data_IF_444498737369
#
_entry.id   IF_444498737369
#
_cell.length_a   1.000
_cell.length_b   1.000
_cell.length_c   1.000
_cell.angle_alpha   90.00
_cell.angle_beta   90.00
_cell.angle_gamma   90.00
#
_symmetry.space_group_name_H-M   'P 1'
#
loop_
_entity.id
_entity.type
_entity.pdbx_description
1 polymer ?
#
# COMPACT_ATOMS: atom_id res chain seq x y z
N UNK A 1 -43.61 -0.35 -23.56
CA UNK A 1 -44.98 -1.16 -22.49
C UNK A 1 -44.24 -1.17 -21.04
N UNK A 2 -44.68 -0.61 -19.74
CA UNK A 2 -44.46 -0.66 -18.43
C UNK A 2 -44.96 -2.58 -18.20
N UNK A 3 -44.61 -2.97 -17.34
CA UNK A 3 -45.24 -3.83 -16.26
C UNK A 3 -44.28 -4.78 -15.84
N UNK A 4 -43.82 -5.21 -13.89
CA UNK A 4 -44.08 -4.39 -13.01
C UNK A 4 -43.65 -5.20 -11.87
N UNK A 5 -42.62 -4.78 -11.06
CA UNK A 5 -42.49 -5.51 -10.11
C UNK A 5 -43.39 -6.25 -9.04
N UNK A 6 -43.41 -7.78 -8.64
CA UNK A 6 -43.47 -8.38 -7.85
C UNK A 6 -42.84 -9.44 -7.19
N UNK A 7 -41.66 -8.67 -6.25
CA UNK A 7 -42.26 -9.46 -4.51
C UNK A 7 -42.39 -10.87 -4.30
N UNK A 8 -41.83 -11.63 -3.61
CA UNK A 8 -41.30 -11.60 -1.56
C UNK A 8 -40.90 -12.96 -2.01
N UNK A 9 -39.88 -13.18 -0.86
CA UNK A 9 -39.54 -13.68 0.41
C UNK A 9 -40.34 -15.26 0.09
N UNK A 10 -39.56 -16.39 0.44
CA UNK A 10 -40.06 -17.71 1.09
C UNK A 10 -38.75 -18.74 0.53
N UNK A 11 -37.83 -19.14 1.59
CA UNK A 11 -36.70 -19.62 1.82
C UNK A 11 -35.83 -20.15 2.85
N UNK A 12 -36.75 -19.49 4.08
CA UNK A 12 -35.26 -19.79 5.42
C UNK A 12 -36.72 -20.43 6.37
N UNK A 13 -36.80 -21.70 6.57
CA UNK A 13 -36.96 -22.23 7.65
C UNK A 13 -36.76 -23.90 6.89
N UNK A 14 -35.30 -24.81 7.40
CA UNK A 14 -35.70 -25.66 7.83
C UNK A 14 -34.36 -26.71 7.78
N UNK A 15 -33.55 -26.51 9.22
CA UNK A 15 -32.14 -27.37 9.52
C UNK A 15 -31.89 -27.11 10.58
N UNK A 16 -32.99 -27.25 11.15
CA UNK A 16 -32.85 -27.40 12.76
C UNK A 16 -33.43 -29.15 12.82
N UNK A 17 -33.05 -30.06 13.76
CA UNK A 17 -32.68 -31.41 13.95
C UNK A 17 -32.49 -32.29 13.11
N UNK A 18 -31.24 -32.86 13.39
CA UNK A 18 -31.35 -33.70 14.48
C UNK A 18 -29.66 -34.10 14.89
N UNK A 19 -29.09 -34.04 15.78
CA UNK A 19 -28.30 -35.08 16.70
C UNK A 19 -28.55 -34.70 18.27
N UNK A 20 -29.35 -35.30 18.88
CA UNK A 20 -29.18 -35.87 20.04
C UNK A 20 -28.75 -37.81 20.38
N UNK A 21 -28.37 -37.94 21.47
CA UNK A 21 -27.46 -39.27 21.61
C UNK A 21 -26.25 -40.04 21.23
N UNK A 22 -25.36 -39.67 21.87
CA UNK A 22 -25.00 -40.71 22.73
C UNK A 22 -23.93 -39.78 24.06
N UNK A 23 -24.38 -40.20 25.20
CA UNK A 23 -23.41 -40.09 26.20
C UNK A 23 -22.14 -40.70 26.14
N UNK A 24 -21.04 -40.20 26.51
CA UNK A 24 -19.97 -40.94 27.25
C UNK A 24 -19.17 -40.28 28.41
N UNK A 25 -19.46 -39.87 29.53
CA UNK A 25 -19.09 -39.38 30.49
C UNK A 25 -17.69 -39.66 30.90
N UNK A 26 -16.99 -38.59 30.92
CA UNK A 26 -15.45 -38.48 31.94
C UNK A 26 -15.76 -37.55 32.89
N UNK A 27 -15.79 -37.93 34.12
CA UNK A 27 -15.39 -36.66 35.62
C UNK A 27 -14.34 -35.97 35.23
N UNK A 28 -14.13 -34.72 35.15
CA UNK A 28 -12.75 -33.95 36.11
C UNK A 28 -13.35 -33.22 36.15
N UNK A 29 -13.12 -32.28 37.77
CA UNK A 29 -13.11 -31.46 38.36
C UNK A 29 -12.99 -29.93 37.38
N UNK A 30 -13.27 -28.92 37.94
CA UNK A 30 -13.26 -27.32 37.58
C UNK A 30 -12.14 -27.15 37.95
N UNK A 31 -11.57 -26.30 37.26
CA UNK A 31 -9.89 -25.45 37.80
C UNK A 31 -10.84 -24.32 38.08
N UNK A 32 -11.03 -23.24 39.62
CA UNK A 32 -11.16 -22.01 39.20
C UNK A 32 -10.34 -21.26 38.13
N UNK A 33 -10.64 -20.62 37.48
CA UNK A 33 -9.92 -19.58 37.08
C UNK A 33 -10.54 -18.18 37.61
N UNK A 34 -9.50 -17.51 38.17
CA UNK A 34 -9.70 -16.39 38.91
C UNK A 34 -9.91 -15.04 37.74
N UNK A 35 -10.96 -14.93 37.97
CA UNK A 35 -11.42 -13.53 36.56
C UNK A 35 -10.79 -12.54 37.28
N UNK A 36 -9.41 -12.10 36.69
CA UNK A 36 -8.55 -10.62 37.25
C UNK A 36 -9.81 -9.82 36.49
N UNK A 37 -10.39 -8.49 37.00
CA UNK A 37 -10.84 -7.27 36.17
C UNK A 37 -10.09 -7.11 35.29
N UNK A 38 -10.15 -6.90 34.11
CA UNK A 38 -9.38 -5.87 33.12
C UNK A 38 -9.41 -4.24 33.58
N UNK A 39 -8.69 -3.66 33.95
CA UNK A 39 -9.00 -2.18 34.02
C UNK A 39 -9.75 -1.59 32.97
N UNK A 40 -10.61 -0.97 32.87
CA UNK A 40 -11.53 -0.34 32.22
C UNK A 40 -11.23 1.19 32.38
N UNK A 41 -10.12 1.93 31.35
CA UNK A 41 -9.81 3.13 30.82
C UNK A 41 -11.03 4.16 30.74
N UNK A 42 -11.53 4.76 31.44
CA UNK A 42 -12.59 5.94 31.23
C UNK A 42 -11.83 6.61 31.01
N UNK A 43 -11.83 7.51 29.85
CA UNK A 43 -11.41 8.77 29.44
C UNK A 43 -12.19 9.62 29.56
N UNK A 44 -11.98 10.39 30.53
CA UNK A 44 -12.54 11.88 30.68
C UNK A 44 -12.22 13.13 29.57
N UNK A 45 -13.08 13.13 28.89
CA UNK A 45 -13.51 14.55 27.99
C UNK A 45 -13.03 15.88 28.13
N UNK A 46 -11.62 16.47 28.03
CA UNK A 46 -11.20 17.68 28.42
C UNK A 46 -12.06 18.73 28.03
N UNK A 47 -12.85 19.53 28.14
CA UNK A 47 -13.71 20.48 28.23
C UNK A 47 -12.95 21.48 27.62
N UNK A 48 -12.65 21.93 26.96
CA UNK A 48 -11.87 23.28 25.97
C UNK A 48 -12.89 24.69 26.79
N UNK A 49 -12.59 25.33 27.52
CA UNK A 49 -12.97 26.66 27.15
C UNK A 49 -13.03 27.20 26.22
N UNK A 50 -14.11 28.18 25.45
CA UNK A 50 -14.05 29.31 24.72
C UNK A 50 -13.23 30.29 24.86
N UNK A 51 -12.23 30.74 24.54
CA UNK A 51 -11.81 32.14 24.28
C UNK A 51 -12.47 32.80 23.83
N UNK A 52 -12.98 33.77 24.34
CA UNK A 52 -13.88 35.35 24.01
C UNK A 52 -13.31 36.05 23.20
N UNK A 53 -13.40 36.57 22.07
CA UNK A 53 -12.84 37.73 21.36
C UNK A 53 -13.73 39.09 21.76
N UNK A 54 -13.46 39.68 22.60
CA UNK A 54 -13.92 41.20 23.13
C UNK A 54 -13.36 41.75 22.06
N UNK A 55 -14.61 42.69 21.67
CA UNK A 55 -14.44 44.72 21.84
C UNK A 55 -14.00 44.66 20.10
N UNK A 56 -15.37 44.81 19.04
CA UNK A 56 -15.06 45.49 18.29
C UNK A 56 -15.06 47.59 19.06
N UNK A 57 -14.38 48.53 18.30
CA UNK A 57 -15.43 49.78 18.20
C UNK A 57 -15.04 50.34 16.60
N UNK A 58 -16.26 50.77 15.99
CA UNK A 58 -16.44 51.11 14.65
C UNK A 58 -16.46 52.61 14.69
N UNK A 59 -16.70 53.46 13.99
CA UNK A 59 -15.91 53.69 12.25
C UNK A 59 -15.58 55.10 12.18
N UNK A 60 -14.84 55.87 11.29
CA UNK A 60 -14.94 57.12 10.47
C UNK A 60 -14.88 56.93 9.55
N UNK A 61 -15.89 57.34 9.30
CA UNK A 61 -16.48 57.96 7.85
C UNK A 61 -15.89 59.47 7.39
N UNK A 62 -14.88 59.22 6.46
CA UNK A 62 -15.16 60.93 5.87
C UNK A 62 -15.19 60.66 4.38
N UNK A 63 -16.61 61.10 3.39
CA UNK A 63 -16.74 61.18 2.02
C UNK A 63 -15.65 62.36 1.81
N UNK A 64 -15.63 62.05 0.41
CA UNK A 64 -15.07 63.42 -0.48
C UNK A 64 -13.88 63.20 -1.79
N UNK A 65 -13.83 62.92 -2.73
CA UNK A 65 -14.65 63.36 -4.02
C UNK A 65 -14.00 63.23 -4.93
N UNK A 66 -15.27 63.28 -6.19
CA UNK A 66 -14.39 62.69 -7.30
C UNK A 66 -13.92 62.71 -8.46
N UNK A 67 -12.94 62.23 -9.11
CA UNK A 67 -12.49 62.37 -10.83
C UNK A 67 -11.57 61.64 -11.53
N UNK A 68 -11.72 60.69 -12.47
CA UNK A 68 -11.16 60.49 -13.70
C UNK A 68 -10.90 61.92 -13.88
N UNK A 69 -9.59 62.28 -14.72
CA UNK A 69 -9.73 61.11 -15.71
C UNK A 69 -7.85 61.49 -15.83
N UNK A 70 -7.48 60.43 -17.19
CA UNK A 70 -6.73 60.55 -18.31
C UNK A 70 -5.40 61.00 -18.39
N UNK A 71 -4.76 59.93 -18.97
CA UNK A 71 -3.13 60.56 -19.73
C UNK A 71 -1.77 60.43 -19.05
N UNK A 72 -1.19 59.27 -19.56
CA UNK A 72 0.21 58.56 -20.26
C UNK A 72 1.45 59.95 -19.64
N UNK A 73 2.48 59.79 -18.73
CA UNK A 73 4.15 59.32 -19.83
C UNK A 73 5.26 59.31 -18.90
N UNK A 74 5.70 58.09 -19.37
CA UNK A 74 7.46 58.64 -19.22
C UNK A 74 7.74 56.99 -17.90
N UNK A 75 8.47 55.71 -18.92
CA UNK A 75 9.48 55.59 -18.71
C UNK A 75 10.33 55.77 -17.93
N UNK A 76 10.26 55.45 -17.00
CA UNK A 76 12.11 55.00 -16.29
C UNK A 76 12.55 53.97 -16.10
N UNK A 77 13.54 53.68 -17.24
CA UNK A 77 14.47 52.45 -16.99
C UNK A 77 15.01 52.52 -15.85
N UNK A 78 15.18 51.20 -15.10
CA UNK A 78 16.03 50.93 -13.81
C UNK A 78 15.98 49.59 -13.65
N UNK A 79 17.01 48.96 -14.26
CA UNK A 79 17.52 47.72 -14.13
C UNK A 79 16.83 46.25 -13.82
N UNK A 80 17.41 45.79 -14.99
CA UNK A 80 17.57 43.91 -15.07
C UNK A 80 18.30 43.44 -13.94
N UNK A 81 17.19 43.13 -13.14
CA UNK A 81 17.30 41.58 -12.01
C UNK A 81 16.71 40.76 -13.18
N UNK A 82 17.43 40.15 -13.75
CA UNK A 82 17.56 39.01 -14.44
C UNK A 82 17.43 37.98 -12.96
N UNK A 83 16.51 38.13 -12.31
CA UNK A 83 15.78 36.97 -11.41
C UNK A 83 15.60 35.99 -12.68
N UNK A 84 16.05 35.07 -13.14
CA UNK A 84 15.92 34.00 -13.83
C UNK A 84 14.62 33.70 -13.43
N UNK A 85 13.68 34.15 -14.14
CA UNK A 85 12.06 33.97 -14.09
C UNK A 85 12.12 32.18 -14.58
N UNK A 86 12.63 31.41 -14.15
CA UNK A 86 12.43 30.16 -14.19
C UNK A 86 10.81 29.67 -13.96
N UNK A 87 10.17 29.70 -15.32
CA UNK A 87 9.03 29.44 -15.33
C UNK A 87 8.62 27.66 -14.48
N UNK A 88 7.71 27.83 -13.31
CA UNK A 88 7.41 26.76 -12.42
C UNK A 88 7.11 25.31 -13.33
N UNK A 89 8.19 24.63 -13.88
CA UNK A 89 6.94 23.41 -14.12
C UNK A 89 5.76 23.20 -13.28
N UNK A 90 4.97 22.75 -14.61
CA UNK A 90 3.75 22.05 -13.99
C UNK A 90 3.80 20.72 -13.40
N UNK A 91 2.78 20.12 -12.47
CA UNK A 91 2.66 18.80 -12.10
C UNK A 91 3.14 18.02 -13.12
N UNK A 92 2.61 17.83 -14.17
CA UNK A 92 2.86 17.22 -15.50
C UNK A 92 4.28 17.16 -15.83
N UNK A 93 4.55 17.92 -15.70
CA UNK A 93 6.12 18.44 -16.34
C UNK A 93 6.90 17.81 -15.24
N UNK A 94 7.06 17.68 -13.86
CA UNK A 94 7.49 16.68 -13.00
C UNK A 94 7.48 15.73 -12.80
N UNK A 95 6.21 14.83 -12.91
CA UNK A 95 6.00 13.91 -13.42
C UNK A 95 6.26 13.53 -14.73
N UNK A 96 6.72 13.82 -15.76
CA UNK A 96 7.42 13.68 -16.91
C UNK A 96 8.94 13.38 -16.58
N UNK A 97 9.35 13.89 -15.59
CA UNK A 97 11.30 14.06 -15.14
C UNK A 97 11.08 12.90 -14.85
N UNK A 98 9.82 12.63 -13.43
CA UNK A 98 10.03 11.05 -12.80
C UNK A 98 10.33 9.83 -13.61
N UNK A 99 9.23 9.71 -14.73
CA UNK A 99 9.11 9.12 -15.84
C UNK A 99 10.42 8.57 -16.52
N UNK A 100 11.13 9.68 -16.56
CA UNK A 100 12.66 9.77 -17.66
C UNK A 100 13.61 9.63 -16.49
N UNK A 101 13.47 9.53 -15.15
CA UNK A 101 14.38 9.41 -14.40
C UNK A 101 14.48 8.03 -13.50
N UNK A 102 12.99 7.33 -14.28
CA UNK A 102 12.97 5.86 -13.27
C UNK A 102 13.28 5.12 -14.51
N UNK A 103 13.72 3.86 -14.35
CA UNK A 103 14.45 3.12 -15.23
C UNK A 103 13.68 2.01 -15.90
N UNK A 104 12.64 1.76 -14.62
CA UNK A 104 11.22 0.76 -14.70
C UNK A 104 9.94 1.03 -14.36
N UNK A 105 8.83 0.74 -15.61
CA UNK A 105 7.43 1.32 -15.82
C UNK A 105 6.42 0.70 -14.45
N UNK A 106 7.12 -0.39 -13.61
CA UNK A 106 6.21 -0.62 -13.29
C UNK A 106 5.91 0.09 -11.90
N UNK A 107 6.71 1.23 -11.84
CA UNK A 107 6.44 2.50 -10.62
C UNK A 107 5.38 3.19 -11.25
N UNK A 108 4.47 3.52 -9.80
CA UNK A 108 3.05 4.27 -9.82
C UNK A 108 4.14 5.63 -9.00
N UNK A 109 3.72 6.71 -9.52
CA UNK A 109 3.69 7.98 -8.18
C UNK A 109 2.62 8.81 -8.34
N UNK A 110 2.30 9.09 -7.17
CA UNK A 110 1.24 10.23 -6.92
C UNK A 110 1.94 11.73 -6.08
N UNK A 111 1.13 12.76 -6.52
CA UNK A 111 1.72 13.94 -5.47
C UNK A 111 1.00 13.98 -4.48
N UNK A 112 1.69 13.91 -3.31
CA UNK A 112 2.06 14.20 -2.00
C UNK A 112 1.65 15.77 -1.75
N UNK A 113 2.30 16.47 -2.18
CA UNK A 113 2.39 18.12 -1.65
C UNK A 113 3.37 18.69 -2.53
N UNK A 114 3.08 19.84 -2.89
CA UNK A 114 3.72 20.68 -4.00
C UNK A 114 4.38 22.06 -3.65
N UNK A 115 4.90 22.29 -2.25
CA UNK A 115 4.74 23.26 -1.33
C UNK A 115 6.23 22.87 -0.76
N UNK A 116 6.82 22.13 -0.62
CA UNK A 116 8.21 21.56 -0.29
C UNK A 116 9.00 22.65 -0.36
N UNK A 117 9.74 23.35 0.50
CA UNK A 117 11.06 24.06 0.80
C UNK A 117 11.87 23.19 1.37
N UNK A 118 13.05 22.96 0.89
CA UNK A 118 14.45 22.68 1.19
C UNK A 118 15.89 23.20 0.49
N UNK A 119 16.22 23.82 1.29
CA UNK A 119 17.28 24.69 1.21
C UNK A 119 16.87 26.09 -0.20
N UNK A 120 16.10 26.81 0.57
CA UNK A 120 15.64 28.01 -0.45
C UNK A 120 15.20 27.57 -1.79
N UNK A 121 14.45 26.09 -1.95
CA UNK A 121 13.97 25.92 -3.52
C UNK A 121 12.73 25.12 -3.17
N UNK A 122 11.61 25.64 -3.68
CA UNK A 122 10.56 24.64 -4.22
C UNK A 122 10.72 23.39 -4.89
N UNK A 123 9.94 22.68 -4.26
CA UNK A 123 9.83 20.84 -4.80
C UNK A 123 8.58 20.57 -4.85
N UNK A 124 8.07 19.65 -5.96
CA UNK A 124 7.25 19.05 -6.10
C UNK A 124 7.73 17.50 -4.36
N UNK A 125 6.67 17.29 -4.30
CA UNK A 125 7.55 15.96 -3.73
C UNK A 125 5.94 14.58 -4.01
N UNK A 126 6.71 13.41 -4.56
CA UNK A 126 5.48 12.59 -5.15
C UNK A 126 6.24 10.81 -4.08
N UNK A 127 5.13 11.01 -3.76
CA UNK A 127 5.09 8.78 -3.02
C UNK A 127 5.17 8.19 -4.54
N UNK A 128 6.13 7.40 -3.86
CA UNK A 128 6.42 6.47 -5.04
C UNK A 128 5.82 4.98 -5.06
N UNK A 129 5.24 4.10 -6.07
CA UNK A 129 4.72 2.96 -4.96
C UNK A 129 5.48 2.13 -6.58
N UNK A 130 5.84 0.22 -6.15
CA UNK A 130 5.88 -0.70 -6.39
C UNK A 130 4.88 -1.98 -6.55
N UNK A 131 4.25 -1.86 -7.31
CA UNK A 131 3.28 -3.28 -7.30
C UNK A 131 2.13 -2.67 -6.34
N UNK A 132 1.63 -1.32 -6.10
CA UNK A 132 1.07 -1.25 -5.18
C UNK A 132 1.15 -0.83 -3.72
N UNK A 133 2.67 -1.40 -3.81
CA UNK A 133 3.06 -0.71 -2.48
C UNK A 133 4.09 0.83 -2.16
N UNK A 134 4.07 1.23 -1.30
CA UNK A 134 4.85 2.54 -0.99
C UNK A 134 6.52 2.51 -1.01
N UNK A 135 7.13 2.71 -2.06
CA UNK A 135 8.20 2.83 -1.69
C UNK A 135 8.86 3.82 -1.08
N UNK A 136 9.85 3.41 -0.49
CA UNK A 136 10.71 5.23 0.17
C UNK A 136 12.50 5.12 -0.28
N UNK A 137 12.70 5.80 -0.67
CA UNK A 137 12.67 7.02 -0.10
C UNK A 137 11.27 7.48 -0.86
N UNK A 138 10.88 8.79 -0.76
CA UNK A 138 9.49 9.62 -1.52
C UNK A 138 10.86 10.36 -2.56
N UNK A 139 10.30 10.81 -3.64
CA UNK A 139 10.79 11.54 -4.47
C UNK A 139 10.54 13.35 -4.47
N UNK A 140 11.73 13.87 -4.73
CA UNK A 140 11.11 15.36 -5.33
C UNK A 140 11.46 15.72 -6.29
N UNK A 141 10.91 16.66 -6.91
CA UNK A 141 11.10 17.47 -8.45
C UNK A 141 11.50 18.58 -8.00
N UNK A 142 12.74 19.14 -8.74
CA UNK A 142 13.03 20.89 -8.22
C UNK A 142 11.70 21.67 -9.37
N UNK A 143 11.26 22.25 -8.97
CA UNK A 143 10.14 23.11 -9.51
C UNK A 143 10.52 24.07 -10.62
N UNK A 144 11.80 24.36 -10.70
CA UNK A 144 12.55 25.45 -11.59
C UNK A 144 13.65 24.39 -12.89
N UNK A 145 14.57 23.76 -12.39
CA UNK A 145 15.52 22.62 -13.06
C UNK A 145 14.52 21.44 -13.35
N UNK A 146 13.37 20.65 -12.96
CA UNK A 146 12.78 19.13 -13.15
C UNK A 146 14.01 18.47 -12.73
N UNK A 147 15.03 18.99 -12.15
CA UNK A 147 15.70 17.51 -11.13
C UNK A 147 15.22 17.03 -9.85
N UNK A 148 15.41 15.53 -10.37
CA UNK A 148 14.60 14.32 -9.36
C UNK A 148 15.58 14.55 -8.37
N UNK A 149 15.18 13.91 -7.15
CA UNK A 149 16.10 13.57 -6.33
C UNK A 149 15.50 12.66 -5.51
N UNK A 150 16.19 11.77 -4.63
CA UNK A 150 15.19 11.24 -3.14
C UNK A 150 15.21 12.30 -2.20
N UNK A 151 14.02 11.93 -1.42
CA UNK A 151 13.76 12.42 -0.19
C UNK A 151 13.29 11.80 0.91
N UNK A 152 14.62 11.22 2.31
CA UNK A 152 14.20 10.52 3.10
C UNK A 152 13.46 11.54 4.16
N UNK A 153 12.88 10.19 5.37
CA UNK A 153 12.15 10.48 6.03
C UNK A 153 12.84 11.56 7.06
N UNK A 154 14.07 11.47 7.07
CA UNK A 154 14.93 12.49 8.05
C UNK A 154 15.18 14.09 7.03
N UNK A 155 14.52 14.34 6.31
CA UNK A 155 14.40 16.01 5.89
C UNK A 155 15.62 15.91 4.69
N UNK A 156 16.59 14.92 4.83
CA UNK A 156 17.93 14.88 3.88
C UNK A 156 17.23 14.20 2.06
N UNK A 157 17.59 15.35 0.95
CA UNK A 157 18.24 14.82 0.22
C UNK A 157 19.49 13.92 -0.72
N UNK A 158 19.16 13.45 -1.85
CA UNK A 158 20.77 12.14 -2.34
C UNK A 158 20.09 12.21 -3.51
N UNK A 159 21.08 11.58 -4.18
CA UNK A 159 20.84 11.72 -6.18
C UNK A 159 19.99 10.39 -6.03
N UNK A 160 18.82 10.42 -6.89
CA UNK A 160 18.03 9.30 -7.18
C UNK A 160 19.03 7.91 -7.55
N UNK A 161 20.06 8.49 -8.05
CA UNK A 161 21.36 7.28 -8.54
C UNK A 161 22.00 6.89 -7.63
N UNK A 162 21.74 6.95 -6.51
CA UNK A 162 22.43 6.51 -5.28
C UNK A 162 21.87 5.62 -4.24
N UNK A 163 20.11 5.68 -4.85
CA UNK A 163 19.17 4.72 -4.05
C UNK A 163 18.69 3.28 -4.90
N UNK A 164 19.29 2.11 -4.04
CA UNK A 164 19.24 1.00 -4.92
C UNK A 164 17.85 0.85 -5.32
N UNK A 165 16.62 1.29 -4.67
CA UNK A 165 15.16 1.10 -5.45
C UNK A 165 15.21 1.71 -6.67
N UNK A 166 15.79 2.86 -7.02
CA UNK A 166 15.51 3.55 -8.33
C UNK A 166 16.25 3.41 -9.51
N UNK A 167 17.68 2.48 -8.98
CA UNK A 167 18.35 1.65 -10.04
C UNK A 167 17.58 0.92 -11.18
N UNK A 168 17.59 0.42 -11.69
CA UNK A 168 17.44 -0.56 -12.58
C UNK A 168 18.74 -1.59 -12.44
N UNK A 169 19.16 -2.14 -11.33
CA UNK A 169 20.05 -3.18 -11.23
C UNK A 169 19.46 -3.97 -12.12
N UNK A 170 20.53 -4.66 -12.66
CA UNK A 170 20.57 -5.69 -13.15
C UNK A 170 20.92 -6.99 -12.32
N UNK A 171 20.24 -7.21 -11.24
CA UNK A 171 20.43 -7.48 -9.61
C UNK A 171 19.72 -7.28 -8.72
N UNK A 172 18.07 -7.86 -8.85
CA UNK A 172 17.56 -8.33 -7.68
C UNK A 172 18.56 -8.39 -6.44
N UNK A 173 19.53 -7.98 -5.98
CA UNK A 173 20.59 -8.44 -4.94
C UNK A 173 21.31 -6.66 -4.32
N UNK A 174 20.61 -6.38 -3.13
CA UNK A 174 21.45 -6.34 -1.86
C UNK A 174 20.65 -5.45 -0.53
N UNK A 175 19.98 -6.69 -0.19
CA UNK A 175 19.66 -6.55 1.46
C UNK A 175 20.62 -7.58 1.96
N UNK A 176 21.51 -7.63 2.79
CA UNK A 176 22.05 -8.40 3.81
C UNK A 176 22.49 -9.48 3.25
N UNK A 177 24.24 -9.39 2.84
CA UNK A 177 24.92 -11.32 2.33
C UNK A 177 24.61 -12.33 3.55
N UNK A 178 23.43 -12.45 3.34
CA UNK A 178 24.25 -14.30 3.70
C UNK A 178 23.57 -14.86 2.11
N UNK A 179 24.82 -15.26 1.81
CA UNK A 179 24.89 -15.99 0.44
C UNK A 179 24.18 -17.25 0.69
N UNK A 180 23.29 -17.70 0.62
CA UNK A 180 22.36 -18.64 0.33
C UNK A 180 22.47 -19.15 -1.36
N UNK A 181 23.24 -20.18 -1.55
CA UNK A 181 23.78 -20.51 -2.91
C UNK A 181 22.94 -20.65 -3.70
N UNK A 182 21.85 -21.03 -3.30
CA UNK A 182 20.49 -21.72 -3.71
C UNK A 182 19.05 -21.28 -3.45
N UNK A 183 18.65 -19.63 -3.87
CA UNK A 183 17.96 -19.15 -4.12
C UNK A 183 17.27 -19.03 -5.50
N UNK A 184 15.71 -19.94 -5.12
CA UNK A 184 14.97 -20.09 -6.62
C UNK A 184 14.46 -19.53 -6.62
N UNK A 185 13.29 -19.28 -8.07
CA UNK A 185 12.50 -18.13 -8.73
C UNK A 185 11.44 -18.43 -8.17
N UNK A 186 10.41 -17.03 -8.14
CA UNK A 186 8.91 -17.76 -8.71
C UNK A 186 8.47 -19.00 -9.00
N UNK A 187 8.79 -18.61 -10.48
CA UNK A 187 8.48 -19.94 -11.83
C UNK A 187 8.92 -21.12 -11.14
N UNK A 188 10.56 -21.46 -10.25
CA UNK A 188 10.80 -22.27 -9.89
C UNK A 188 10.53 -23.38 -8.60
N UNK A 189 9.62 -21.81 -7.94
CA UNK A 189 9.17 -22.74 -6.71
C UNK A 189 7.67 -23.19 -7.68
N UNK A 190 7.05 -22.61 -7.77
CA UNK A 190 5.48 -22.89 -9.14
C UNK A 190 5.70 -24.26 -9.15
N UNK A 191 7.20 -24.41 -10.74
CA UNK A 191 7.59 -25.96 -10.76
C UNK A 191 8.00 -27.03 -9.63
N UNK A 192 8.43 -26.95 -8.83
CA UNK A 192 8.15 -27.59 -7.89
C UNK A 192 6.69 -28.25 -7.17
N UNK A 193 5.88 -27.04 -6.81
CA UNK A 193 4.41 -27.32 -6.22
C UNK A 193 4.07 -27.86 -7.53
N UNK A 194 4.23 -27.75 -9.01
CA UNK A 194 4.07 -28.83 -9.65
C UNK A 194 3.95 -30.17 -9.78
N UNK A 195 5.12 -30.45 -9.35
CA UNK A 195 5.84 -31.59 -9.05
C UNK A 195 4.96 -33.07 -8.13
N UNK A 196 3.74 -31.87 -7.01
CA UNK A 196 3.22 -32.36 -6.06
C UNK A 196 2.08 -32.96 -6.84
N UNK A 197 1.41 -34.16 -6.63
CA UNK A 197 0.18 -34.61 -6.93
C UNK A 197 -1.02 -33.79 -5.96
N UNK A 198 -1.82 -33.17 -7.39
CA UNK A 198 -3.40 -32.54 -6.80
C UNK A 198 -3.68 -33.16 -5.73
N UNK A 199 -4.09 -34.26 -5.18
CA UNK A 199 -4.42 -34.79 -4.04
C UNK A 199 -3.35 -34.54 -2.68
N UNK A 200 -2.31 -34.22 -3.06
CA UNK A 200 -1.68 -34.07 -1.66
C UNK A 200 -1.58 -32.56 -1.92
N UNK A 201 -2.08 -31.79 -2.70
CA UNK A 201 -2.36 -29.83 -2.29
C UNK A 201 -3.95 -29.87 -2.14
N UNK A 202 -4.58 -30.63 -1.55
CA UNK A 202 -5.38 -30.59 -1.50
C UNK A 202 -6.85 -30.37 -2.16
N UNK A 203 -6.05 -30.60 -3.92
CA UNK A 203 -7.00 -29.96 -5.06
C UNK A 203 -7.84 -31.16 -5.64
N UNK A 204 -8.90 -30.64 -6.14
CA UNK A 204 -9.51 -31.77 -7.21
C UNK A 204 -9.00 -31.86 -8.30
N UNK A 205 -8.37 -30.91 -8.87
CA UNK A 205 -7.76 -30.90 -10.54
C UNK A 205 -6.15 -30.60 -10.47
N UNK A 206 -5.32 -30.85 -11.37
CA UNK A 206 -4.60 -30.59 -11.86
C UNK A 206 -4.13 -29.14 -11.60
N UNK A 207 -2.53 -29.15 -10.93
CA UNK A 207 -2.11 -27.42 -10.20
C UNK A 207 -2.56 -26.52 -11.98
N UNK A 208 -2.20 -26.93 -12.75
CA UNK A 208 -1.91 -26.14 -14.45
C UNK A 208 -3.40 -25.72 -14.78
N UNK A 209 -4.59 -26.18 -13.97
CA UNK A 209 -5.73 -25.88 -14.48
C UNK A 209 -6.27 -24.48 -13.92
N UNK A 210 -5.66 -23.93 -12.63
CA UNK A 210 -5.99 -23.32 -11.71
C UNK A 210 -5.46 -21.84 -12.37
N UNK A 211 -5.96 -20.72 -11.80
CA UNK A 211 -5.64 -19.38 -11.76
C UNK A 211 -4.42 -19.19 -10.98
N UNK A 212 -2.93 -19.35 -10.87
CA UNK A 212 -2.02 -18.62 -9.67
C UNK A 212 -1.45 -17.56 -9.81
N UNK A 213 -1.46 -16.90 -8.67
CA UNK A 213 -1.29 -15.63 -8.00
C UNK A 213 -0.32 -15.42 -6.99
N UNK A 214 1.00 -15.14 -6.99
CA UNK A 214 1.78 -14.76 -6.06
C UNK A 214 1.60 -13.68 -5.41
N UNK A 215 2.12 -14.05 -3.95
CA UNK A 215 2.22 -13.56 -3.13
C UNK A 215 3.25 -11.88 -3.80
N UNK A 216 3.12 -10.59 -3.41
CA UNK A 216 4.52 -9.42 -3.80
C UNK A 216 5.58 -9.74 -2.73
N UNK A 217 5.73 -10.13 -1.37
CA UNK A 217 6.66 -10.38 -0.13
C UNK A 217 6.68 -11.74 0.14
N UNK A 218 7.99 -12.02 0.45
CA UNK A 218 9.08 -12.77 0.98
C UNK A 218 7.75 -12.72 2.60
N UNK A 219 7.08 -14.66 2.40
CA UNK A 219 6.44 -15.11 3.59
C UNK A 219 7.52 -16.08 4.81
N UNK A 220 7.58 -15.49 6.47
CA UNK A 220 8.40 -16.32 6.73
C UNK A 220 7.57 -17.34 7.48
N UNK A 221 7.47 -18.91 7.24
CA UNK A 221 6.63 -19.49 7.64
C UNK A 221 7.84 -20.42 8.40
N UNK A 222 7.37 -20.20 9.76
CA UNK A 222 8.18 -21.22 10.54
C UNK A 222 9.36 -21.12 10.89
N UNK A 223 9.43 -20.28 10.39
CA UNK A 223 11.40 -19.70 10.45
C UNK A 223 12.09 -19.90 8.97
N UNK A 224 11.21 -20.30 8.24
CA UNK A 224 11.65 -19.79 6.65
C UNK A 224 11.24 -19.11 5.78
N UNK A 225 11.96 -18.56 5.30
CA UNK A 225 11.74 -17.59 4.00
C UNK A 225 10.55 -17.87 2.69
N UNK A 226 9.67 -17.57 1.96
CA UNK A 226 8.88 -18.68 1.30
C UNK A 226 8.61 -17.57 0.60
N UNK A 227 8.07 -17.96 -0.98
CA UNK A 227 7.15 -17.27 -1.69
C UNK A 227 5.99 -18.04 -1.42
N UNK A 228 4.83 -16.90 -1.42
CA UNK A 228 3.63 -17.18 -1.27
C UNK A 228 2.42 -17.65 -2.47
N UNK A 229 1.90 -18.83 -3.06
CA UNK A 229 1.73 -19.12 -3.90
C UNK A 229 0.00 -19.17 -3.77
N UNK A 230 -1.14 -18.12 -4.22
CA UNK A 230 -2.42 -18.34 -4.10
C UNK A 230 -2.79 -19.06 -5.15
N UNK A 231 -3.94 -19.85 -5.12
CA UNK A 231 -4.27 -20.70 -6.03
C UNK A 231 -6.21 -20.58 -5.93
N UNK A 232 -6.72 -19.90 -7.57
CA UNK A 232 -8.01 -19.92 -7.68
C UNK A 232 -8.82 -20.71 -9.05
N UNK A 233 -9.76 -21.23 -8.70
CA UNK A 233 -10.86 -21.66 -9.61
C UNK A 233 -11.61 -20.83 -10.17
N UNK A 234 -11.06 -20.52 -11.42
CA UNK A 234 -11.94 -20.05 -12.50
C UNK A 234 -13.16 -20.04 -12.45
N UNK A 235 -14.21 -19.02 -12.22
CA UNK A 235 -15.23 -19.03 -12.36
C UNK A 235 -16.03 -17.93 -13.23
N UNK A 236 -17.48 -18.42 -13.95
CA UNK A 236 -18.30 -17.25 -14.60
C UNK A 236 -17.66 -16.23 -13.94
N UNK A 237 -18.18 -15.87 -12.99
CA UNK A 237 -18.05 -14.23 -12.36
C UNK A 237 -17.42 -13.64 -11.42
N UNK A 238 -16.62 -14.89 -10.61
CA UNK A 238 -15.38 -14.46 -9.65
C UNK A 238 -14.88 -15.82 -10.02
N UNK A 239 -13.38 -15.99 -9.39
CA UNK A 239 -12.23 -17.01 -9.50
C UNK A 239 -12.65 -17.00 -7.83
N UNK A 240 -12.60 -18.82 -7.10
CA UNK A 240 -13.13 -19.19 -5.94
C UNK A 240 -11.48 -19.60 -5.78
N UNK A 241 -11.20 -19.22 -4.33
CA UNK A 241 -10.46 -19.39 -3.82
C UNK A 241 -10.03 -20.95 -3.68
N UNK A 242 -8.75 -21.61 -3.67
CA UNK A 242 -8.68 -22.97 -3.93
C UNK A 242 -7.70 -23.55 -3.02
N UNK A 243 -6.80 -22.82 -3.08
CA UNK A 243 -5.72 -23.17 -2.04
C UNK A 243 -4.83 -22.07 -1.97
N UNK A 244 -3.79 -21.81 -0.84
CA UNK A 244 -2.27 -21.28 -0.60
C UNK A 244 -1.37 -22.28 -0.19
N UNK A 245 0.27 -21.92 -0.89
CA UNK A 245 1.13 -22.84 -0.50
C UNK A 245 2.44 -21.52 -0.35
N UNK A 246 3.19 -22.39 0.52
CA UNK A 246 4.37 -21.65 0.93
C UNK A 246 5.58 -22.22 0.39
N UNK A 247 6.55 -21.78 -0.54
CA UNK A 247 7.52 -22.82 -1.01
C UNK A 247 8.70 -21.81 -0.44
N UNK A 248 9.55 -22.26 0.11
CA UNK A 248 10.51 -21.99 0.84
C UNK A 248 11.59 -21.23 -0.46
N UNK A 249 12.32 -20.13 0.22
CA UNK A 249 13.16 -19.00 -1.23
C UNK A 249 14.40 -20.06 -1.39
N UNK A 250 14.76 -20.49 -0.82
CA UNK A 250 16.23 -22.35 -1.23
C UNK A 250 15.38 -23.39 -1.92
N UNK A 251 14.06 -23.77 -2.18
CA UNK A 251 13.48 -24.87 -2.53
C UNK A 251 13.49 -25.97 -1.50
N UNK A 252 14.12 -26.17 -0.50
CA UNK A 252 14.19 -27.00 0.62
C UNK A 252 12.89 -27.18 0.75
N UNK A 253 11.40 -26.40 1.25
CA UNK A 253 10.06 -26.89 2.12
C UNK A 253 9.67 -26.37 1.27
N UNK A 254 7.94 -26.91 1.04
CA UNK A 254 6.82 -26.72 0.53
C UNK A 254 5.48 -27.38 1.87
N UNK A 255 5.16 -25.90 2.10
CA UNK A 255 3.85 -25.88 2.92
C UNK A 255 2.83 -25.07 2.28
N UNK A 256 0.99 -26.09 2.82
CA UNK A 256 0.04 -25.78 2.65
C UNK A 256 -0.62 -24.98 3.50
N UNK A 257 -1.25 -24.09 3.41
CA UNK A 257 -2.43 -22.91 4.81
C UNK A 257 -3.47 -24.56 4.74
N UNK A 258 -3.95 -24.69 5.60
CA UNK A 258 -4.97 -25.80 6.17
C UNK A 258 -6.18 -24.25 6.88
N UNK A 259 -6.84 -23.19 5.93
CA UNK A 259 -7.91 -22.58 6.31
C UNK A 259 -8.76 -22.82 7.38
N UNK A 260 -9.04 -24.58 7.26
CA UNK A 260 -10.20 -24.78 8.53
C UNK A 260 -9.48 -25.23 9.69
N UNK A 261 -7.98 -25.23 9.82
CA UNK A 261 -7.56 -25.36 11.21
C UNK A 261 -6.72 -24.46 11.73
N UNK A 262 -6.26 -22.96 10.30
CA UNK A 262 -5.31 -21.52 10.38
C UNK A 262 -4.23 -22.38 10.98
N UNK A 263 -3.81 -22.99 10.24
CA UNK A 263 -2.29 -23.75 10.05
C UNK A 263 -1.41 -24.13 9.00
N UNK A 264 -0.27 -23.80 8.85
CA UNK A 264 0.69 -24.29 7.83
C UNK A 264 1.22 -25.53 7.98
N UNK A 265 0.83 -26.59 6.85
CA UNK A 265 1.52 -28.17 7.07
C UNK A 265 2.52 -28.16 6.10
N UNK A 266 3.61 -28.68 6.65
CA UNK A 266 5.04 -29.31 5.57
C UNK A 266 4.23 -30.51 4.97
N UNK A 267 4.53 -30.23 3.64
CA UNK A 267 4.10 -31.32 2.69
C UNK A 267 5.33 -31.70 1.94
N UNK A 268 6.37 -31.15 2.27
CA UNK A 268 7.57 -31.85 1.43
C UNK A 268 7.56 -33.41 2.03
N UNK A 269 8.46 -33.65 0.92
CA UNK A 269 8.66 -35.73 1.41
C UNK A 269 10.29 -35.53 1.38
#
# INVERSE_FOLDING_TARGET
>A
MRLRRITLLFGIVMMIAFISACHKKDKNEPADIELTPSPTITVTPEVTTPVEPTGNPSPTVTEEDGKEPDSEVENEEELENEEADGVELTEEEAADSIRKALVDDSYTYELLDDHLNVNDKLYYIFQISNEGKVALPNIIVDKVSGKVMCYGSDGKTSSITEHSLYHKSEASQSEEKSVKKNEITKEEALKLLEKIPAKTLGLPKALTEYTVIYDDWITNVKGVDCYGINVYEKGDLKDTFAGAYYVATDGSKIYQYDVVKDKTINITK
#
